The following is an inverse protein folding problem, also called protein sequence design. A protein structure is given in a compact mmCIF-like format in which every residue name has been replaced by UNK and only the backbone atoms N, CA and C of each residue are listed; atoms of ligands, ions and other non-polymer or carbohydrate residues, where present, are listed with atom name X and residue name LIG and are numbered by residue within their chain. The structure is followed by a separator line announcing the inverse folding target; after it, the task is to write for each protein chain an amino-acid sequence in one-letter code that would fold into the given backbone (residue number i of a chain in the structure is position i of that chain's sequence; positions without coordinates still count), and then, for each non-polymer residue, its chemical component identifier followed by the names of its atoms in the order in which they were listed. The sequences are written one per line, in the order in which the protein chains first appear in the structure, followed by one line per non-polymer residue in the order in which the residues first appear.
data_IF_944798246046
#
_entry.id   IF_944798246046
#
_cell.length_a   1.000
_cell.length_b   1.000
_cell.length_c   1.000
_cell.angle_alpha   90.00
_cell.angle_beta   90.00
_cell.angle_gamma   90.00
#
_symmetry.space_group_name_H-M   'P 1'
#
loop_
_entity.id
_entity.type
_entity.pdbx_description
1 polymer ?
#
# COMPACT_ATOMS: atom_id res chain seq x y z
N UNK A 1 32.56 -21.42 -42.61
CA UNK A 1 31.60 -21.89 -41.34
C UNK A 1 31.64 -21.10 -40.51
N UNK A 2 30.19 -20.90 -39.62
CA UNK A 2 29.25 -20.14 -38.97
C UNK A 2 30.14 -19.75 -37.65
N UNK A 3 30.08 -18.42 -37.78
CA UNK A 3 30.57 -17.51 -36.28
C UNK A 3 29.22 -16.95 -35.75
N UNK A 4 29.15 -17.13 -34.50
CA UNK A 4 28.32 -16.52 -33.12
C UNK A 4 27.13 -16.72 -32.81
N UNK A 5 27.17 -17.77 -31.69
CA UNK A 5 26.49 -16.72 -30.42
C UNK A 5 25.78 -17.46 -29.53
N UNK A 6 26.53 -17.64 -28.80
CA UNK A 6 25.97 -18.72 -27.12
C UNK A 6 24.62 -18.03 -27.13
N UNK A 7 23.25 -19.14 -26.93
CA UNK A 7 22.50 -18.65 -26.39
C UNK A 7 21.87 -18.89 -25.27
N UNK A 8 21.82 -17.90 -24.62
CA UNK A 8 21.60 -17.49 -23.40
C UNK A 8 20.80 -18.29 -22.54
N UNK A 9 20.87 -18.70 -21.45
CA UNK A 9 20.78 -19.34 -20.24
C UNK A 9 19.97 -18.09 -19.22
N UNK A 10 18.09 -18.36 -19.48
CA UNK A 10 17.65 -17.73 -18.22
C UNK A 10 16.10 -17.44 -19.32
N UNK A 11 15.79 -18.79 -18.96
CA UNK A 11 14.09 -18.35 -18.13
C UNK A 11 13.76 -18.59 -16.59
N UNK A 12 13.61 -17.29 -16.36
CA UNK A 12 13.34 -16.86 -15.18
C UNK A 12 12.31 -16.67 -14.95
N UNK A 13 11.29 -17.56 -14.80
CA UNK A 13 9.89 -17.38 -15.02
C UNK A 13 9.65 -15.92 -13.89
N UNK A 14 9.10 -15.21 -14.48
CA UNK A 14 9.00 -13.88 -13.52
C UNK A 14 7.79 -14.46 -13.08
N UNK A 15 8.39 -14.52 -11.47
CA UNK A 15 7.37 -14.40 -10.34
C UNK A 15 7.22 -12.65 -10.51
N UNK A 16 5.29 -12.63 -10.78
CA UNK A 16 4.55 -11.14 -11.02
C UNK A 16 4.81 -10.70 -9.63
N UNK A 17 5.85 -9.57 -9.76
CA UNK A 17 5.81 -8.56 -7.94
C UNK A 17 4.28 -8.09 -8.37
N UNK A 18 3.58 -8.66 -7.51
CA UNK A 18 2.18 -7.94 -7.59
C UNK A 18 2.10 -6.23 -7.07
N UNK A 19 2.86 -5.53 -7.93
CA UNK A 19 2.59 -4.21 -7.66
C UNK A 19 1.07 -3.87 -7.34
N UNK A 20 0.51 -3.83 -6.34
CA UNK A 20 -1.04 -3.24 -6.12
C UNK A 20 -0.34 -1.64 -6.55
N UNK A 21 -0.30 -1.72 -7.60
CA UNK A 21 -0.94 -0.14 -8.03
C UNK A 21 -2.01 0.38 -8.32
N UNK A 22 -3.14 0.85 -6.94
CA UNK A 22 -3.92 1.15 -6.42
C UNK A 22 -3.40 2.82 -6.82
N UNK A 23 -3.67 3.17 -7.98
CA UNK A 23 -3.84 5.06 -8.02
C UNK A 23 -4.85 5.30 -7.18
N UNK A 24 -3.97 5.52 -5.87
CA UNK A 24 -4.99 6.28 -5.00
C UNK A 24 -5.03 8.14 -5.37
N UNK A 25 -5.82 7.96 -6.53
CA UNK A 25 -6.05 9.37 -6.87
C UNK A 25 -5.88 10.42 -5.58
N UNK A 26 -5.00 11.47 -5.67
CA UNK A 26 -5.11 12.19 -4.35
C UNK A 26 -6.48 13.13 -4.24
N UNK A 27 -7.60 12.52 -3.58
CA UNK A 27 -8.67 13.88 -3.18
C UNK A 27 -7.89 14.39 -1.99
N UNK A 28 -7.73 16.22 -2.32
CA UNK A 28 -7.12 16.58 -1.53
C UNK A 28 -8.54 16.86 0.04
N UNK A 29 -7.95 15.97 0.42
CA UNK A 29 -9.35 15.65 1.99
C UNK A 29 -8.57 16.33 2.88
N UNK A 30 -8.78 17.24 3.33
CA UNK A 30 -8.76 17.97 4.60
C UNK A 30 -8.39 16.87 5.84
N UNK A 31 -7.33 16.23 5.86
CA UNK A 31 -7.99 15.31 6.53
C UNK A 31 -6.76 16.03 8.09
N UNK A 32 -7.28 15.95 9.53
CA UNK A 32 -6.76 16.64 10.19
C UNK A 32 -6.48 15.42 11.42
N UNK A 33 -5.61 15.31 12.19
CA UNK A 33 -5.40 14.77 13.80
C UNK A 33 -6.23 15.13 14.51
N UNK A 34 -7.76 14.62 15.07
CA UNK A 34 -8.65 15.06 15.85
C UNK A 34 -8.51 13.97 17.32
N UNK A 35 -7.90 13.36 16.72
CA UNK A 35 -7.46 12.22 18.12
C UNK A 35 -8.43 10.82 17.76
N UNK A 36 -9.06 10.72 16.76
CA UNK A 36 -9.14 9.60 15.85
C UNK A 36 -8.01 8.24 15.83
N UNK A 37 -7.97 6.88 16.60
CA UNK A 37 -6.75 6.35 16.92
C UNK A 37 -7.60 4.28 15.97
N UNK A 38 -8.90 4.59 16.06
CA UNK A 38 -9.39 2.95 15.65
C UNK A 38 -10.14 3.31 13.99
N UNK A 39 -10.20 2.17 13.66
CA UNK A 39 -10.60 1.91 12.26
C UNK A 39 -11.70 2.10 12.04
N UNK A 40 -12.76 1.94 13.47
CA UNK A 40 -14.68 2.04 13.15
C UNK A 40 -14.68 3.98 12.98
N UNK A 41 -13.44 4.59 13.45
CA UNK A 41 -13.95 5.79 13.62
C UNK A 41 -13.41 6.58 12.14
N UNK A 42 -13.17 6.36 11.34
CA UNK A 42 -12.67 6.51 9.85
C UNK A 42 -13.65 6.28 9.26
N UNK A 43 -13.42 6.99 8.04
CA UNK A 43 -14.37 6.59 6.68
C UNK A 43 -14.22 6.15 5.42
N UNK A 44 -12.98 6.07 5.35
CA UNK A 44 -12.27 5.39 3.74
C UNK A 44 -10.45 4.99 4.29
N UNK A 45 -10.45 4.32 3.15
CA UNK A 45 -8.76 3.99 3.04
C UNK A 45 -8.26 4.90 3.41
N UNK A 46 -8.14 5.62 2.27
CA UNK A 46 -7.41 7.10 2.41
C UNK A 46 -7.03 8.21 3.88
N UNK A 47 -8.44 8.06 3.94
CA UNK A 47 -8.26 8.75 5.84
C UNK A 47 -7.96 7.78 6.60
N UNK A 48 -7.43 6.59 6.58
CA UNK A 48 -7.13 5.89 7.39
C UNK A 48 -5.44 5.68 7.36
N UNK A 49 -4.67 5.61 5.66
CA UNK A 49 -3.60 5.92 5.55
C UNK A 49 -3.15 7.68 5.71
N UNK A 50 -3.78 8.52 5.54
CA UNK A 50 -3.66 9.99 5.79
C UNK A 50 -3.15 9.73 7.58
N UNK A 51 -3.64 9.38 8.28
CA UNK A 51 -3.84 9.43 9.91
C UNK A 51 -2.60 8.15 10.63
N UNK A 52 -2.31 7.33 10.20
CA UNK A 52 -0.95 6.09 10.00
C UNK A 52 -0.19 7.13 9.98
N UNK A 53 0.01 7.95 8.42
CA UNK A 53 1.55 8.36 8.60
C UNK A 53 1.60 9.76 8.85
N UNK A 54 0.78 10.68 8.93
CA UNK A 54 0.50 11.76 9.70
C UNK A 54 0.06 12.72 10.98
N UNK A 55 -0.31 11.63 11.98
CA UNK A 55 -1.30 11.44 12.94
C UNK A 55 -0.60 10.74 14.04
N UNK A 56 0.33 10.86 15.27
CA UNK A 56 1.34 10.30 15.90
C UNK A 56 -0.29 9.18 16.61
N UNK A 57 0.30 8.60 17.66
CA UNK A 57 -0.77 7.53 18.36
C UNK A 57 -1.72 7.08 17.42
N UNK A 58 -1.53 6.52 16.49
CA UNK A 58 -2.72 5.67 15.45
C UNK A 58 -2.70 4.01 15.67
N UNK A 59 -3.14 3.12 16.08
CA UNK A 59 -3.33 2.08 16.57
C UNK A 59 -4.75 1.41 15.39
N UNK A 60 -4.03 1.44 14.33
CA UNK A 60 -4.98 1.00 13.07
C UNK A 60 -3.89 -0.09 12.17
N UNK A 61 -3.13 0.29 12.29
CA UNK A 61 -2.01 -0.91 11.25
C UNK A 61 -1.76 -1.67 12.83
N UNK A 62 -2.09 -3.00 12.89
CA UNK A 62 -2.06 -4.16 13.27
C UNK A 62 -0.51 -4.90 13.66
N UNK A 63 -0.26 -4.66 12.00
CA UNK A 63 0.81 -5.71 11.75
C UNK A 63 1.84 -5.04 11.03
N UNK A 64 1.69 -3.54 10.98
CA UNK A 64 3.05 -3.32 10.65
C UNK A 64 3.47 -3.26 9.37
N UNK A 65 2.15 -3.52 8.41
CA UNK A 65 2.85 -3.89 7.19
C UNK A 65 2.42 -2.49 5.83
N UNK A 66 1.92 -1.38 6.52
CA UNK A 66 1.41 -0.17 6.11
C UNK A 66 0.08 -0.06 5.72
N UNK A 67 -1.14 -0.92 5.80
CA UNK A 67 -2.19 -0.82 5.73
C UNK A 67 -3.32 -0.59 6.55
N UNK A 68 -3.81 0.49 7.07
CA UNK A 68 -4.36 0.54 8.48
C UNK A 68 -5.66 0.20 8.00
N UNK A 69 -6.71 -0.72 8.78
CA UNK A 69 -7.48 -0.90 8.79
C UNK A 69 -8.11 -1.67 7.42
N UNK A 70 -7.32 -2.93 6.71
CA UNK A 70 -7.05 -3.49 6.20
C UNK A 70 -8.91 -4.06 5.88
N UNK A 71 -9.52 -4.26 7.20
CA UNK A 71 -10.66 -5.06 7.56
C UNK A 71 -12.15 -4.47 7.17
N UNK A 72 -11.90 -3.15 7.12
CA UNK A 72 -13.06 -2.08 7.39
C UNK A 72 -12.70 -1.25 6.19
N UNK A 73 -11.56 -0.99 5.86
CA UNK A 73 -11.93 0.43 4.78
C UNK A 73 -10.63 -0.03 3.25
N UNK A 74 -9.11 -0.59 3.76
CA UNK A 74 -8.87 -1.15 2.59
C UNK A 74 -8.56 -2.82 2.09
N UNK A 75 -10.01 -3.31 1.64
CA UNK A 75 -10.14 -4.42 0.97
C UNK A 75 -10.20 -4.80 -0.56
#
# INVERSE_FOLDING_TARGET
MRKESDKDRSKMKAYQPSTKTTSQMRKTSNFQCDGRKHCSQMKSCEEATFFLNNCPNTKMDGNNDGIPCEKQWCN
#
